data_IF_182541154562
#
_entry.id   IF_182541154562
#
_cell.length_a   1.000
_cell.length_b   1.000
_cell.length_c   1.000
_cell.angle_alpha   90.00
_cell.angle_beta   90.00
_cell.angle_gamma   90.00
#
_symmetry.space_group_name_H-M   'P 1'
#
loop_
_entity.id
_entity.type
_entity.pdbx_description
1 polymer ?
#
# COMPACT_ATOMS: atom_id res chain seq x y z
N UNK A 1 -3.63 56.02 41.81
CA UNK A 1 -2.69 54.82 40.06
C UNK A 1 -3.23 53.19 40.46
N UNK A 2 -4.61 53.02 39.93
CA UNK A 2 -4.98 51.42 40.74
C UNK A 2 -4.03 50.74 39.05
N UNK A 3 -3.35 49.83 39.94
CA UNK A 3 -2.98 48.91 39.13
C UNK A 3 -3.38 47.99 39.08
N UNK A 4 -4.32 47.10 37.72
CA UNK A 4 -5.14 45.84 37.88
C UNK A 4 -4.46 45.02 37.26
N UNK A 5 -4.10 43.72 37.91
CA UNK A 5 -3.29 42.81 37.89
C UNK A 5 -4.02 41.65 36.84
N UNK A 6 -4.54 41.82 35.50
CA UNK A 6 -4.98 40.80 35.22
C UNK A 6 -4.86 39.23 35.43
N UNK A 7 -5.51 38.51 35.80
CA UNK A 7 -5.55 37.00 35.89
C UNK A 7 -5.35 36.66 34.69
N UNK A 8 -4.12 35.82 34.58
CA UNK A 8 -4.07 34.95 32.98
C UNK A 8 -4.43 33.46 33.24
N UNK A 9 -5.52 33.39 33.15
CA UNK A 9 -6.43 31.88 33.33
C UNK A 9 -5.42 31.07 32.55
N UNK A 10 -5.17 30.04 33.49
CA UNK A 10 -4.24 28.74 33.07
C UNK A 10 -5.67 27.66 31.91
N UNK A 11 -5.50 27.54 31.40
CA UNK A 11 -6.40 26.61 30.25
C UNK A 11 -5.52 25.30 30.60
N UNK A 12 -5.80 24.77 31.24
CA UNK A 12 -5.80 23.08 31.58
C UNK A 12 -5.31 22.16 30.25
N UNK A 13 -4.23 21.54 30.04
CA UNK A 13 -5.37 20.97 28.55
C UNK A 13 -5.92 20.20 28.78
N UNK A 14 -6.94 20.58 27.73
CA UNK A 14 -8.21 19.54 27.55
C UNK A 14 -7.39 18.28 27.08
N UNK A 15 -8.16 16.96 28.15
CA UNK A 15 -7.50 15.87 27.57
C UNK A 15 -8.29 15.57 25.96
N UNK A 16 -7.71 14.67 25.75
CA UNK A 16 -7.70 14.00 24.29
C UNK A 16 -8.26 12.91 25.01
N UNK A 17 -9.51 12.43 24.33
CA UNK A 17 -10.55 11.29 24.76
C UNK A 17 -10.12 10.61 22.92
N UNK A 18 -11.61 9.63 23.19
CA UNK A 18 -11.87 8.75 21.63
C UNK A 18 -13.28 8.22 21.85
N UNK A 19 -14.45 8.77 22.36
CA UNK A 19 -15.48 8.24 22.96
C UNK A 19 -16.57 8.24 22.08
N UNK A 20 -16.26 9.47 21.11
CA UNK A 20 -16.78 10.16 20.16
C UNK A 20 -16.66 10.23 18.63
N UNK A 21 -15.84 8.57 18.70
CA UNK A 21 -15.71 8.64 17.13
C UNK A 21 -16.74 7.41 16.96
N UNK A 22 -17.54 7.74 15.72
CA UNK A 22 -18.64 6.13 15.08
C UNK A 22 -18.34 5.63 13.69
N UNK A 23 -18.63 4.57 13.34
CA UNK A 23 -18.43 4.05 12.04
C UNK A 23 -19.18 4.97 11.29
N UNK A 24 -19.04 5.62 10.14
CA UNK A 24 -19.60 6.40 8.76
C UNK A 24 -20.13 5.24 7.47
N UNK A 25 -18.81 4.69 7.28
CA UNK A 25 -18.94 4.17 5.89
C UNK A 25 -17.87 2.60 5.85
N UNK A 26 -18.43 1.86 5.51
CA UNK A 26 -17.46 0.55 5.03
C UNK A 26 -17.84 -0.21 3.68
N UNK A 27 -16.76 -0.55 2.96
CA UNK A 27 -16.74 -0.64 1.72
C UNK A 27 -15.78 -2.13 1.48
N UNK A 28 -16.49 -3.10 0.50
CA UNK A 28 -15.66 -4.04 0.11
C UNK A 28 -16.05 -4.15 -1.56
N UNK A 29 -14.78 -4.84 -2.47
CA UNK A 29 -15.34 -5.57 -3.37
C UNK A 29 -15.59 -7.15 -3.02
N UNK A 30 -15.90 -7.52 -4.19
CA UNK A 30 -16.05 -8.84 -4.43
C UNK A 30 -15.44 -10.44 -3.76
N UNK A 31 -13.93 -9.76 -3.95
CA UNK A 31 -12.72 -10.65 -3.25
C UNK A 31 -12.17 -10.34 -2.03
N UNK A 32 -12.48 -9.01 -1.64
CA UNK A 32 -12.25 -8.67 -0.34
C UNK A 32 -10.84 -8.25 -0.51
N UNK A 33 -10.42 -7.20 -2.11
CA UNK A 33 -9.14 -7.11 -2.25
C UNK A 33 -9.55 -5.13 -1.65
N UNK A 34 -10.39 -5.01 -2.26
CA UNK A 34 -10.24 -3.25 -1.67
C UNK A 34 -11.46 -3.40 -0.80
N UNK A 35 -10.97 -2.52 0.39
CA UNK A 35 -11.47 -2.34 1.77
C UNK A 35 -11.13 -1.07 1.87
N UNK A 36 -12.17 -0.63 2.90
CA UNK A 36 -12.26 0.21 4.03
C UNK A 36 -13.44 0.68 5.17
N UNK A 37 -12.89 1.05 6.33
CA UNK A 37 -13.86 1.40 7.12
C UNK A 37 -13.11 2.73 7.53
N UNK A 38 -14.20 3.85 7.68
CA UNK A 38 -14.80 5.28 7.67
C UNK A 38 -14.75 5.22 8.87
N UNK A 39 -14.12 6.15 9.92
CA UNK A 39 -14.82 6.51 11.02
C UNK A 39 -15.07 7.64 11.13
N UNK A 40 -15.77 8.80 11.81
CA UNK A 40 -16.25 10.15 12.25
C UNK A 40 -15.88 10.50 13.24
N UNK A 41 -15.72 11.80 13.07
CA UNK A 41 -16.07 12.45 14.70
C UNK A 41 -16.82 14.11 14.29
N UNK A 42 -17.61 14.71 15.33
CA UNK A 42 -17.95 15.93 15.36
C UNK A 42 -17.12 16.80 16.64
N UNK A 43 -16.83 16.40 17.15
CA UNK A 43 -16.40 16.67 18.30
C UNK A 43 -14.92 16.57 18.28
N UNK A 44 -14.50 18.18 19.44
CA UNK A 44 -13.23 18.26 19.32
C UNK A 44 -12.55 17.43 20.47
N UNK A 45 -10.61 17.20 20.54
CA UNK A 45 -10.35 16.39 20.85
C UNK A 45 -10.38 15.34 21.48
N UNK A 46 -10.87 14.49 20.15
CA UNK A 46 -10.95 13.07 20.24
C UNK A 46 -9.65 12.45 19.25
N UNK A 47 -8.57 12.65 20.07
CA UNK A 47 -7.33 12.55 19.20
C UNK A 47 -6.10 11.32 20.13
N UNK A 48 -7.00 10.94 20.99
CA UNK A 48 -6.21 9.75 22.25
C UNK A 48 -6.36 8.63 21.55
N UNK A 49 -6.01 7.84 20.50
CA UNK A 49 -6.94 6.64 20.22
C UNK A 49 -5.57 5.80 19.76
N UNK A 50 -3.83 6.43 20.35
CA UNK A 50 -3.20 5.13 20.38
C UNK A 50 -3.24 3.84 21.53
N UNK A 51 -2.89 3.05 20.69
CA UNK A 51 -3.67 1.32 20.91
C UNK A 51 -4.63 1.14 20.77
N UNK A 52 -5.45 2.36 20.48
CA UNK A 52 -6.82 1.30 20.80
C UNK A 52 -7.13 0.47 19.07
N UNK A 53 -8.11 -0.20 18.91
CA UNK A 53 -8.43 -1.13 17.74
C UNK A 53 -9.26 -0.99 17.38
N UNK A 54 -9.47 -1.42 15.79
CA UNK A 54 -10.75 -1.90 15.27
C UNK A 54 -10.36 -3.26 15.20
N UNK A 55 -11.80 -3.86 15.37
CA UNK A 55 -11.64 -5.62 14.94
C UNK A 55 -12.80 -6.07 14.12
N UNK A 56 -12.61 -6.48 13.16
CA UNK A 56 -13.75 -7.50 12.45
C UNK A 56 -13.68 -8.66 12.54
N UNK A 57 -15.29 -9.48 12.97
CA UNK A 57 -15.82 -10.81 13.33
C UNK A 57 -16.29 -11.02 12.25
N UNK A 58 -16.17 -12.22 11.81
CA UNK A 58 -17.11 -12.77 11.24
C UNK A 58 -18.34 -12.99 11.85
N UNK A 59 -19.24 -13.32 10.62
CA UNK A 59 -20.68 -13.40 11.25
C UNK A 59 -21.62 -14.71 12.23
N UNK A 60 -20.38 -15.66 12.45
CA UNK A 60 -20.49 -17.38 13.37
C UNK A 60 -19.54 -16.75 14.78
N UNK A 61 -18.94 -15.22 15.15
CA UNK A 61 -17.77 -15.10 15.83
C UNK A 61 -16.65 -15.62 16.37
N UNK A 62 -16.10 -15.95 15.04
CA UNK A 62 -14.77 -17.54 15.43
C UNK A 62 -13.96 -16.88 14.86
N UNK A 63 -13.99 -15.62 14.29
CA UNK A 63 -12.78 -15.29 13.23
C UNK A 63 -12.78 -14.11 13.35
N UNK A 64 -11.44 -13.50 13.55
CA UNK A 64 -11.28 -11.66 13.98
C UNK A 64 -10.57 -11.58 12.94
N UNK A 65 -10.66 -10.17 12.57
CA UNK A 65 -8.89 -9.61 12.12
C UNK A 65 -9.07 -7.71 13.05
N UNK A 66 -7.99 -7.90 13.26
CA UNK A 66 -7.42 -6.76 14.53
C UNK A 66 -6.52 -5.84 13.90
N UNK A 67 -6.95 -4.66 13.46
CA UNK A 67 -5.86 -3.41 13.38
C UNK A 67 -5.76 -2.97 14.35
N UNK A 68 -4.61 -1.72 14.86
CA UNK A 68 -4.41 -1.59 15.66
C UNK A 68 -3.42 0.37 15.54
N UNK A 69 -4.55 1.10 16.03
CA UNK A 69 -3.53 2.53 15.61
C UNK A 69 -2.49 2.77 16.90
N UNK A 70 -1.18 3.06 16.41
CA UNK A 70 -0.22 3.17 16.28
C UNK A 70 0.28 5.15 17.56
N UNK A 71 -0.29 5.31 16.98
CA UNK A 71 -0.06 6.99 17.34
C UNK A 71 -1.36 7.80 17.36
N UNK A 72 -1.49 8.58 18.70
CA UNK A 72 -2.42 9.62 18.49
C UNK A 72 -2.38 10.72 17.14
N UNK A 73 -3.45 11.10 17.31
CA UNK A 73 -4.21 12.48 15.98
C UNK A 73 -3.29 13.68 16.91
N UNK A 74 -2.96 13.76 15.50
CA UNK A 74 -2.38 15.78 15.75
C UNK A 74 -3.43 16.69 14.76
N UNK A 75 -3.79 17.38 15.98
CA UNK A 75 -4.88 18.42 14.90
C UNK A 75 -6.06 18.57 15.55
N UNK A 76 -6.55 19.36 15.02
CA UNK A 76 -8.47 19.68 15.57
C UNK A 76 -9.56 18.36 14.81
N UNK A 77 -9.74 17.46 15.50
CA UNK A 77 -10.83 16.48 15.40
C UNK A 77 -12.21 16.55 14.89
N UNK A 78 -12.62 18.17 15.25
CA UNK A 78 -13.73 18.80 15.26
C UNK A 78 -13.73 18.49 13.37
N UNK A 79 -15.37 17.55 13.54
CA UNK A 79 -15.51 17.32 11.91
C UNK A 79 -14.83 16.39 11.01
N UNK A 80 -14.03 15.38 11.59
CA UNK A 80 -13.03 14.80 10.76
C UNK A 80 -13.27 12.87 10.45
N UNK A 81 -12.73 12.96 9.67
CA UNK A 81 -12.79 11.26 9.57
C UNK A 81 -11.33 10.42 9.76
N UNK A 82 -11.24 9.17 9.94
CA UNK A 82 -10.40 8.05 9.91
C UNK A 82 -10.48 7.73 9.15
N UNK A 83 -9.68 7.17 7.83
CA UNK A 83 -9.55 6.13 6.78
C UNK A 83 -9.19 4.81 7.17
N UNK A 84 -9.55 3.18 7.35
CA UNK A 84 -8.86 2.63 7.72
C UNK A 84 -9.05 1.19 6.25
N UNK A 85 -8.17 1.29 5.55
CA UNK A 85 -8.04 0.42 4.21
C UNK A 85 -7.35 -0.28 3.91
N UNK A 86 -7.17 -1.16 2.91
CA UNK A 86 -6.51 -2.01 1.85
C UNK A 86 -5.75 -1.40 1.50
N UNK A 87 -4.47 -1.74 0.99
CA UNK A 87 -3.06 -1.25 0.49
C UNK A 87 -3.82 -1.66 -1.02
N UNK A 88 -4.05 -3.05 -1.54
CA UNK A 88 -4.98 -2.86 -2.47
C UNK A 88 -5.71 -1.39 -2.76
N UNK A 89 -6.94 -1.08 -1.94
CA UNK A 89 -7.16 0.17 -2.04
C UNK A 89 -6.49 1.65 -1.94
N UNK A 90 -5.73 1.64 -1.34
CA UNK A 90 -4.41 2.83 -1.02
C UNK A 90 -3.84 2.84 -2.61
N UNK A 91 -3.66 2.15 -3.62
CA UNK A 91 -3.35 1.55 -4.56
C UNK A 91 -4.22 1.90 -5.81
N UNK A 92 -5.44 1.79 -5.52
CA UNK A 92 -6.11 2.14 -6.55
C UNK A 92 -6.82 3.25 -6.63
N UNK A 93 -6.83 3.95 -5.74
CA UNK A 93 -6.79 5.31 -5.74
C UNK A 93 -6.31 6.70 -5.25
N UNK A 94 -4.85 5.90 -4.82
CA UNK A 94 -3.62 7.15 -4.27
C UNK A 94 -4.27 8.14 -3.14
N UNK A 95 -5.40 7.29 -2.30
CA UNK A 95 -5.79 7.96 -1.21
C UNK A 95 -5.02 7.21 -0.11
N UNK A 96 -4.16 8.36 0.69
CA UNK A 96 -3.13 7.36 1.40
C UNK A 96 -4.11 7.34 3.01
N UNK A 97 -4.40 6.18 3.36
CA UNK A 97 -5.26 5.65 4.61
C UNK A 97 -4.58 6.46 5.83
N UNK A 98 -5.00 6.55 6.69
CA UNK A 98 -4.38 6.69 8.06
C UNK A 98 -4.55 5.78 9.00
N UNK A 99 -4.49 4.58 8.90
CA UNK A 99 -4.24 2.82 8.84
C UNK A 99 -4.19 2.29 7.77
N UNK A 100 -3.25 1.47 7.37
CA UNK A 100 -3.31 0.32 6.49
C UNK A 100 -3.34 -1.08 7.07
N UNK A 101 -4.49 -2.01 6.67
CA UNK A 101 -4.73 -3.29 7.22
C UNK A 101 -4.46 -4.41 5.93
N UNK A 102 -4.55 -5.44 5.87
CA UNK A 102 -4.04 -6.01 4.71
C UNK A 102 -5.69 -6.43 3.50
N UNK A 103 -5.19 -7.27 2.82
CA UNK A 103 -6.77 -7.72 2.68
C UNK A 103 -7.28 -8.33 2.73
N UNK A 104 -8.32 -8.70 2.99
CA UNK A 104 -9.44 -9.64 3.40
C UNK A 104 -10.00 -9.33 4.95
N UNK A 105 -9.14 -7.97 5.42
CA UNK A 105 -9.66 -7.60 6.47
C UNK A 105 -11.29 -7.90 6.82
N UNK A 106 -12.09 -7.00 6.00
CA UNK A 106 -13.78 -7.25 6.46
C UNK A 106 -13.91 -8.92 6.01
N UNK A 107 -14.77 -9.12 6.54
CA UNK A 107 -15.58 -10.59 6.64
C UNK A 107 -16.72 -10.20 5.79
N UNK A 108 -16.60 -10.68 4.36
CA UNK A 108 -17.83 -10.32 2.42
C UNK A 108 -18.95 -11.08 3.48
N UNK A 109 -18.64 -12.45 4.46
CA UNK A 109 -20.35 -12.96 4.16
C UNK A 109 -20.49 -12.39 5.39
N UNK A 110 -20.76 -11.45 6.11
CA UNK A 110 -21.40 -11.04 7.15
C UNK A 110 -20.64 -10.55 8.59
N UNK A 111 -20.75 -10.16 9.43
CA UNK A 111 -20.13 -10.09 10.84
C UNK A 111 -20.23 -8.75 11.81
N UNK A 112 -19.35 -7.94 12.12
CA UNK A 112 -19.45 -6.72 12.73
C UNK A 112 -18.39 -6.12 12.60
N UNK A 113 -17.97 -4.98 12.73
CA UNK A 113 -16.78 -4.05 13.20
C UNK A 113 -17.16 -3.40 14.60
N UNK A 114 -15.99 -3.36 15.24
CA UNK A 114 -15.82 -3.03 16.71
C UNK A 114 -14.74 -2.05 16.59
N UNK A 115 -14.86 -0.73 16.64
CA UNK A 115 -14.03 0.03 17.19
C UNK A 115 -13.92 0.48 18.73
N UNK A 116 -12.33 0.56 19.45
CA UNK A 116 -12.46 0.67 20.68
C UNK A 116 -13.41 -0.28 21.82
N UNK A 117 -13.11 -1.16 21.35
CA UNK A 117 -13.79 -2.46 22.54
C UNK A 117 -15.23 -1.78 22.68
N UNK A 118 -16.24 -1.09 21.89
CA UNK A 118 -17.53 -0.93 21.65
C UNK A 118 -18.09 0.72 21.88
N UNK A 119 -16.77 1.12 21.45
CA UNK A 119 -17.24 2.96 21.46
C UNK A 119 -17.70 2.93 19.92
N UNK A 120 -17.61 2.38 19.00
CA UNK A 120 -18.45 2.49 18.04
C UNK A 120 -18.59 0.80 17.24
N UNK A 121 -20.15 0.08 17.10
CA UNK A 121 -20.26 -1.17 16.84
C UNK A 121 -20.96 -0.84 15.34
N UNK A 122 -20.61 -1.62 14.49
CA UNK A 122 -21.82 -2.06 13.19
C UNK A 122 -22.07 -3.79 13.22
N UNK A 123 -23.05 -4.31 12.92
CA UNK A 123 -23.28 -5.28 12.86
C UNK A 123 -23.84 -5.55 10.86
N UNK A 124 -23.40 -6.23 10.27
CA UNK A 124 -23.74 -6.68 8.79
C UNK A 124 -24.09 -7.68 8.51
N UNK A 125 -25.64 -8.34 7.77
CA UNK A 125 -25.59 -8.98 6.60
C UNK A 125 -24.76 -9.43 5.45
N UNK A 126 -24.35 -10.58 5.07
CA UNK A 126 -23.89 -10.50 3.78
C UNK A 126 -24.88 -9.59 2.33
N UNK A 127 -26.12 -9.82 2.62
CA UNK A 127 -27.09 -9.00 1.74
C UNK A 127 -26.92 -7.61 2.14
N UNK A 128 -26.39 -7.14 2.96
CA UNK A 128 -26.40 -5.78 2.96
C UNK A 128 -25.59 -4.98 2.53
N UNK A 129 -23.89 -5.53 2.63
CA UNK A 129 -22.71 -5.31 2.36
C UNK A 129 -22.74 -5.60 0.65
N UNK A 130 -22.47 -4.30 -0.37
CA UNK A 130 -22.95 -4.09 -1.58
C UNK A 130 -21.03 -5.11 -2.49
N UNK A 131 -21.73 -5.86 -3.08
CA UNK A 131 -20.17 -6.65 -3.96
C UNK A 131 -20.26 -5.95 -5.60
N UNK A 132 -21.03 -4.55 -5.45
CA UNK A 132 -21.32 -4.39 -6.94
C UNK A 132 -19.74 -2.75 -7.33
N UNK A 133 -18.97 -3.07 -6.48
CA UNK A 133 -17.72 -1.89 -6.54
C UNK A 133 -18.21 -0.24 -6.76
N UNK A 134 -19.80 -0.20 -6.29
CA UNK A 134 -20.09 1.29 -6.72
C UNK A 134 -20.72 1.71 -5.13
N UNK A 135 -21.00 1.08 -4.79
CA UNK A 135 -21.87 1.13 -3.38
C UNK A 135 -21.18 1.26 -2.11
N UNK A 136 -21.28 1.27 -0.92
CA UNK A 136 -20.25 1.35 0.60
C UNK A 136 -21.86 1.14 1.18
N UNK A 137 -21.92 0.88 2.43
CA UNK A 137 -23.01 0.85 3.43
C UNK A 137 -22.37 2.01 4.58
N UNK A 138 -23.44 2.70 5.13
CA UNK A 138 -23.63 3.57 5.80
C UNK A 138 -23.19 2.90 7.45
N UNK A 139 -23.19 3.63 8.31
CA UNK A 139 -23.36 3.20 9.97
C UNK A 139 -24.02 2.29 10.73
N UNK A 140 -25.86 2.70 9.62
CA UNK A 140 -27.03 1.87 10.01
C UNK A 140 -26.79 0.00 9.13
N UNK A 141 -26.18 0.12 7.97
CA UNK A 141 -26.15 -1.08 7.24
C UNK A 141 -26.97 0.09 5.69
N UNK A 142 -27.48 0.71 5.80
CA UNK A 142 -28.02 0.79 4.22
C UNK A 142 -27.17 1.49 3.23
N UNK A 143 -27.07 1.35 1.81
CA UNK A 143 -26.59 1.37 0.81
C UNK A 143 -26.61 3.15 0.37
N UNK A 144 -25.32 3.48 0.00
CA UNK A 144 -24.71 4.65 -0.43
C UNK A 144 -23.59 4.40 -0.95
N UNK A 145 -23.41 5.72 -1.84
CA UNK A 145 -22.66 6.01 -2.65
C UNK A 145 -21.22 6.25 -1.63
N UNK A 146 -19.94 5.30 -2.31
CA UNK A 146 -18.42 5.55 -1.29
C UNK A 146 -18.09 6.85 -1.08
N UNK A 147 -17.91 7.40 0.08
CA UNK A 147 -17.27 8.92 -0.01
C UNK A 147 -15.74 8.76 1.06
N UNK A 148 -14.78 8.11 0.75
CA UNK A 148 -13.88 8.21 1.57
C UNK A 148 -12.98 8.85 1.95
N UNK A 149 -12.99 9.46 3.09
CA UNK A 149 -12.20 10.51 3.28
C UNK A 149 -10.88 10.25 4.68
N UNK A 150 -9.70 10.84 4.40
CA UNK A 150 -8.65 10.80 5.50
C UNK A 150 -8.53 11.69 6.69
N UNK A 151 -8.32 11.38 7.37
CA UNK A 151 -7.70 12.37 8.34
C UNK A 151 -7.54 14.19 7.91
N UNK A 152 -6.70 14.26 7.03
CA UNK A 152 -6.01 14.86 6.20
C UNK A 152 -7.31 15.85 5.52
N UNK A 153 -8.41 15.13 5.41
CA UNK A 153 -10.11 15.45 4.97
C UNK A 153 -9.75 15.39 2.89
N UNK A 154 -8.73 14.66 2.71
CA UNK A 154 -8.69 14.29 1.45
C UNK A 154 -9.76 13.26 0.80
N UNK A 155 -10.28 13.06 -0.03
CA UNK A 155 -10.95 12.05 -0.36
C UNK A 155 -10.41 11.62 -2.41
N UNK A 156 -11.08 9.93 -2.50
CA UNK A 156 -10.98 9.78 -3.60
C UNK A 156 -12.65 9.46 -4.37
N UNK A 157 -12.68 9.46 -5.13
CA UNK A 157 -13.63 8.50 -5.72
C UNK A 157 -13.20 6.96 -6.19
N UNK A 158 -14.21 6.21 -5.91
CA UNK A 158 -14.21 4.60 -5.95
C UNK A 158 -15.35 4.00 -6.92
N UNK A 159 -14.84 3.20 -7.58
CA UNK A 159 -15.61 2.59 -8.70
C UNK A 159 -14.68 0.72 -9.09
N UNK A 160 -15.27 0.11 -8.75
CA UNK A 160 -14.62 -1.53 -8.95
C UNK A 160 -15.46 -2.20 -10.39
N UNK A 161 -14.83 -2.85 -11.39
CA UNK A 161 -15.15 -3.28 -11.81
C UNK A 161 -15.64 -4.92 -10.84
N UNK A 162 -17.04 -5.31 -11.40
CA UNK A 162 -17.33 -6.80 -10.91
C UNK A 162 -17.27 -8.01 -11.66
N UNK A 163 -16.38 -8.53 -10.83
CA UNK A 163 -15.84 -9.76 -11.62
C UNK A 163 -16.27 -10.74 -11.06
N UNK A 164 -16.89 -11.95 -11.86
CA UNK A 164 -17.18 -13.17 -11.37
C UNK A 164 -15.75 -14.11 -11.35
N UNK A 165 -15.35 -14.78 -10.55
CA UNK A 165 -14.19 -15.81 -10.06
C UNK A 165 -14.45 -16.92 -10.11
N UNK A 166 -13.59 -17.94 -10.48
CA UNK A 166 -13.20 -19.60 -10.51
C UNK A 166 -12.52 -19.57 -9.28
N UNK A 167 -12.85 -20.83 -8.45
CA UNK A 167 -12.15 -21.46 -7.28
C UNK A 167 -11.31 -22.58 -8.27
N UNK A 168 -10.54 -22.81 -8.95
CA UNK A 168 -10.24 -24.31 -9.30
C UNK A 168 -10.18 -25.31 -8.50
N UNK A 169 -9.52 -24.90 -7.39
CA UNK A 169 -9.82 -26.11 -6.33
C UNK A 169 -11.22 -27.04 -5.61
N UNK A 170 -11.73 -25.88 -5.38
CA UNK A 170 -13.03 -26.36 -5.25
C UNK A 170 -14.16 -26.38 -5.89
N UNK A 171 -13.54 -26.02 -7.53
CA UNK A 171 -14.56 -26.04 -9.25
C UNK A 171 -15.70 -25.32 -8.56
N UNK A 172 -15.78 -24.43 -8.45
CA UNK A 172 -17.09 -23.48 -8.16
C UNK A 172 -16.64 -21.94 -8.56
N UNK A 173 -17.52 -21.71 -9.46
CA UNK A 173 -17.70 -19.99 -9.96
C UNK A 173 -18.61 -19.47 -9.46
N UNK A 174 -17.91 -18.57 -8.71
CA UNK A 174 -18.67 -16.95 -7.90
C UNK A 174 -19.19 -16.01 -8.72
N UNK A 175 -20.60 -15.66 -8.77
CA UNK A 175 -20.94 -14.39 -9.58
C UNK A 175 -21.37 -13.41 -8.27
N UNK A 176 -20.93 -12.72 -8.28
CA UNK A 176 -21.06 -11.64 -6.87
C UNK A 176 -22.16 -10.46 -6.85
N UNK A 177 -22.79 -10.61 -8.05
CA UNK A 177 -24.06 -9.76 -8.37
C UNK A 177 -24.57 -10.21 -10.03
N UNK A 178 -25.51 -10.82 -9.79
CA UNK A 178 -26.65 -11.13 -10.82
C UNK A 178 -27.67 -10.49 -10.75
N UNK A 179 -28.39 -9.90 -11.98
CA UNK A 179 -29.48 -9.58 -12.49
C UNK A 179 -30.19 -10.74 -12.48
N UNK A 180 -31.35 -10.57 -11.56
CA UNK A 180 -32.11 -11.65 -11.91
C UNK A 180 -33.59 -11.26 -12.43
N UNK A 181 -34.51 -11.12 -13.55
CA UNK A 181 -35.74 -10.36 -13.05
C UNK A 181 -36.67 -11.14 -12.95
N UNK A 182 -37.21 -9.96 -12.21
CA UNK A 182 -38.44 -10.53 -11.50
C UNK A 182 -38.08 -10.60 -9.98
N UNK A 183 -36.92 -10.99 -9.90
CA UNK A 183 -36.10 -11.27 -8.43
C UNK A 183 -35.38 -10.17 -7.78
N UNK A 184 -34.58 -9.29 -8.41
CA UNK A 184 -33.53 -8.79 -8.29
C UNK A 184 -32.46 -9.22 -8.33
N UNK A 185 -31.20 -8.85 -7.52
CA UNK A 185 -29.65 -8.49 -7.38
C UNK A 185 -29.30 -9.72 -6.30
N UNK A 186 -28.85 -10.67 -7.05
CA UNK A 186 -28.16 -11.58 -6.47
C UNK A 186 -26.73 -11.85 -6.16
N UNK A 187 -26.11 -12.35 -5.20
CA UNK A 187 -24.91 -13.02 -4.87
C UNK A 187 -25.34 -14.69 -5.37
N UNK A 188 -24.45 -15.14 -6.45
CA UNK A 188 -24.95 -16.47 -6.85
C UNK A 188 -22.82 -17.22 -6.60
N UNK A 189 -23.94 -19.01 -6.79
CA UNK A 189 -22.38 -19.43 -6.93
C UNK A 189 -22.90 -21.19 -7.47
N UNK A 190 -21.78 -21.12 -8.56
CA UNK A 190 -22.02 -22.58 -8.81
C UNK A 190 -21.14 -24.03 -9.07
N UNK A 191 -21.61 -24.71 -8.82
CA UNK A 191 -20.49 -25.75 -8.84
C UNK A 191 -20.42 -26.42 -9.96
N UNK A 192 -19.17 -26.85 -10.62
CA UNK A 192 -18.72 -26.68 -12.11
C UNK A 192 -18.41 -28.08 -11.94
N UNK A 193 -19.13 -28.93 -13.51
CA UNK A 193 -18.33 -30.16 -13.49
C UNK A 193 -17.53 -30.16 -15.03
N UNK A 194 -16.44 -29.46 -14.77
CA UNK A 194 -15.26 -29.47 -15.94
C UNK A 194 -15.05 -30.39 -16.62
N UNK A 195 -15.56 -31.66 -17.10
CA UNK A 195 -15.84 -32.66 -17.77
C UNK A 195 -17.11 -32.44 -18.59
N UNK A 196 -18.29 -31.63 -18.38
CA UNK A 196 -19.64 -31.99 -18.90
C UNK A 196 -19.88 -30.05 -19.34
N UNK A 197 -19.25 -29.69 -18.09
CA UNK A 197 -19.18 -27.93 -18.13
C UNK A 197 -20.68 -27.34 -18.19
N UNK A 198 -21.19 -28.48 -17.19
CA UNK A 198 -22.18 -27.57 -16.45
C UNK A 198 -22.05 -26.97 -14.91
N UNK A 199 -22.65 -25.73 -14.70
CA UNK A 199 -22.89 -25.19 -13.56
C UNK A 199 -24.22 -25.34 -12.70
N UNK A 200 -24.22 -25.72 -11.76
CA UNK A 200 -25.14 -26.36 -10.88
C UNK A 200 -25.41 -25.52 -9.61
N UNK A 201 -26.25 -24.81 -9.45
CA UNK A 201 -26.56 -23.66 -9.00
C UNK A 201 -26.22 -23.94 -7.39
N UNK A 202 -25.41 -23.64 -6.59
CA UNK A 202 -25.23 -24.11 -4.80
C UNK A 202 -26.43 -23.37 -4.05
N UNK A 203 -26.86 -23.51 -3.21
CA UNK A 203 -27.63 -23.15 -1.91
C UNK A 203 -26.93 -22.09 -1.00
N UNK A 204 -26.22 -21.42 -1.27
CA UNK A 204 -25.38 -20.58 -0.55
C UNK A 204 -25.73 -19.03 -1.13
N UNK A 205 -26.73 -19.27 -2.00
CA UNK A 205 -26.82 -17.83 -2.86
C UNK A 205 -27.90 -16.69 -1.70
N UNK A 206 -27.94 -16.11 -2.03
CA UNK A 206 -28.72 -14.81 -1.74
C UNK A 206 -28.90 -13.78 -2.54
N UNK A 207 -30.29 -12.94 -1.66
CA UNK A 207 -31.03 -11.94 -2.72
C UNK A 207 -30.67 -10.37 -1.88
N UNK A 208 -29.36 -9.45 -2.40
CA UNK A 208 -29.24 -8.51 -1.99
C UNK A 208 -30.65 -7.59 -1.22
N UNK A 209 -30.31 -6.85 -0.12
CA UNK A 209 -31.37 -5.41 0.28
C UNK A 209 -31.83 -4.79 -1.04
N UNK A 210 -33.20 -3.93 -0.87
CA UNK A 210 -33.25 -3.04 -0.75
C UNK A 210 -32.12 -1.80 -1.54
N UNK A 211 -32.26 -1.22 -2.34
CA UNK A 211 -31.24 0.19 -2.73
C UNK A 211 -30.10 -0.24 -3.11
N UNK A 212 -29.17 -2.16 -3.38
CA UNK A 212 -28.52 -2.07 -4.09
C UNK A 212 -28.31 -1.92 -5.24
N UNK A 213 -27.32 -1.74 -6.25
CA UNK A 213 -27.65 -1.26 -7.60
C UNK A 213 -26.71 -2.25 -8.22
N UNK A 214 -26.83 -2.90 -9.49
CA UNK A 214 -26.62 -3.69 -10.38
C UNK A 214 -24.61 -3.42 -10.74
N UNK A 215 -24.23 -2.27 -10.42
CA UNK A 215 -22.94 -2.11 -10.28
C UNK A 215 -22.29 -1.65 -12.04
N UNK A 216 -21.18 -1.81 -12.52
CA UNK A 216 -20.91 -1.41 -13.60
C UNK A 216 -21.34 -2.49 -14.62
N UNK A 217 -20.68 -4.02 -14.23
CA UNK A 217 -20.69 -5.07 -15.31
C UNK A 217 -21.19 -6.67 -14.30
N UNK A 218 -22.34 -6.12 -13.90
CA UNK A 218 -23.14 -7.01 -13.47
C UNK A 218 -23.80 -8.76 -14.57
N UNK A 219 -23.18 -9.72 -14.02
CA UNK A 219 -23.83 -10.89 -14.77
C UNK A 219 -25.54 -10.72 -14.95
N UNK A 220 -26.14 -11.44 -15.94
CA UNK A 220 -27.58 -11.01 -16.03
C UNK A 220 -28.32 -12.51 -16.41
N UNK A 221 -29.37 -13.22 -15.95
CA UNK A 221 -30.36 -13.81 -16.31
C UNK A 221 -30.73 -12.92 -17.56
N UNK A 222 -30.44 -13.64 -18.61
CA UNK A 222 -31.83 -12.65 -19.94
C UNK A 222 -32.97 -13.93 -20.18
N UNK A 223 -33.60 -12.99 -21.08
CA UNK A 223 -34.87 -13.80 -21.54
C UNK A 223 -34.48 -14.96 -22.64
N UNK A 224 -34.96 -16.16 -22.52
CA UNK A 224 -34.88 -17.48 -22.80
C UNK A 224 -33.60 -18.22 -22.00
N UNK A 225 -33.71 -18.08 -20.51
CA UNK A 225 -32.45 -19.08 -19.76
C UNK A 225 -31.03 -18.92 -20.34
N UNK A 226 -30.75 -17.26 -20.60
CA UNK A 226 -29.35 -17.32 -20.78
C UNK A 226 -28.75 -16.52 -19.84
N UNK A 227 -27.60 -17.27 -19.26
CA UNK A 227 -26.90 -16.44 -18.25
C UNK A 227 -25.44 -15.99 -18.79
N UNK A 228 -26.05 -14.44 -18.90
CA UNK A 228 -24.75 -13.85 -19.99
C UNK A 228 -23.39 -13.39 -18.68
N UNK A 229 -22.44 -13.85 -18.53
CA UNK A 229 -21.44 -13.47 -17.58
C UNK A 229 -20.37 -12.64 -17.98
N UNK A 230 -20.08 -11.67 -18.18
CA UNK A 230 -19.56 -10.27 -19.13
C UNK A 230 -17.81 -10.40 -18.70
N UNK A 231 -17.82 -11.25 -17.29
CA UNK A 231 -16.39 -10.79 -16.94
C UNK A 231 -16.22 -12.13 -16.00
N UNK A 232 -16.10 -12.90 -16.58
CA UNK A 232 -15.04 -14.49 -15.38
C UNK A 232 -13.69 -14.41 -15.39
N UNK A 233 -13.12 -14.22 -14.53
CA UNK A 233 -11.45 -14.50 -13.83
C UNK A 233 -10.89 -16.13 -13.69
N UNK A 234 -10.25 -16.08 -15.06
CA UNK A 234 -9.90 -17.68 -14.88
C UNK A 234 -8.25 -17.55 -14.70
N UNK A 235 -7.21 -17.18 -13.90
CA UNK A 235 -5.76 -16.96 -13.69
C UNK A 235 -5.45 -16.02 -14.42
N UNK A 236 -5.23 -15.81 -15.17
CA UNK A 236 -5.11 -13.97 -16.10
C UNK A 236 -5.69 -14.01 -17.30
N UNK A 237 -7.17 -14.70 -17.56
CA UNK A 237 -7.59 -14.54 -18.62
C UNK A 237 -8.96 -13.68 -17.96
N UNK A 238 -9.85 -13.24 -18.70
CA UNK A 238 -10.96 -12.45 -18.79
C UNK A 238 -11.90 -13.02 -19.85
N UNK A 239 -12.54 -13.81 -19.49
CA UNK A 239 -14.01 -14.37 -19.91
C UNK A 239 -15.12 -13.72 -20.12
N UNK A 240 -15.96 -13.57 -21.46
CA UNK A 240 -17.28 -12.77 -21.56
C UNK A 240 -18.02 -14.33 -21.85
N UNK A 241 -18.74 -14.82 -21.56
CA UNK A 241 -19.60 -15.85 -22.36
C UNK A 241 -21.29 -16.09 -21.89
N UNK A 242 -21.31 -16.94 -22.50
CA UNK A 242 -23.38 -17.14 -21.99
C UNK A 242 -23.14 -18.16 -21.44
N UNK A 243 -24.09 -18.98 -21.10
CA UNK A 243 -24.53 -20.26 -20.42
C UNK A 243 -26.44 -20.66 -20.90
N UNK A 244 -26.52 -21.77 -21.50
CA UNK A 244 -27.95 -22.01 -21.33
C UNK A 244 -28.82 -22.59 -20.61
N UNK A 245 -30.10 -22.65 -20.06
CA UNK A 245 -30.60 -22.79 -18.89
C UNK A 245 -30.75 -24.21 -19.35
N UNK A 246 -30.54 -25.46 -18.70
CA UNK A 246 -29.98 -26.87 -19.25
C UNK A 246 -31.53 -27.41 -18.04
N UNK A 247 -31.63 -27.06 -16.67
CA UNK A 247 -32.63 -27.18 -15.82
C UNK A 247 -33.14 -26.57 -15.13
N UNK A 248 -33.80 -26.44 -14.78
CA UNK A 248 -35.01 -25.13 -13.21
C UNK A 248 -34.65 -25.47 -12.42
N UNK A 249 -35.14 -27.06 -12.14
CA UNK A 249 -34.95 -28.06 -11.11
C UNK A 249 -34.44 -29.09 -10.57
N UNK A 250 -32.99 -29.10 -10.15
CA UNK A 250 -32.81 -28.07 -9.59
C UNK A 250 -31.68 -26.87 -11.00
N UNK A 251 -31.70 -25.93 -10.57
CA UNK A 251 -30.83 -24.92 -11.57
C UNK A 251 -29.48 -25.03 -12.41
N UNK A 252 -29.55 -25.76 -13.07
CA UNK A 252 -28.33 -26.10 -14.05
C UNK A 252 -27.75 -25.53 -15.35
N UNK A 253 -27.14 -25.04 -15.50
CA UNK A 253 -26.66 -24.18 -17.04
C UNK A 253 -25.80 -24.77 -17.53
N UNK A 254 -25.41 -24.42 -19.11
CA UNK A 254 -24.34 -25.19 -19.33
C UNK A 254 -24.13 -25.02 -21.08
N UNK A 255 -23.73 -25.26 -21.64
CA UNK A 255 -23.07 -25.16 -23.06
C UNK A 255 -22.85 -24.09 -23.12
N UNK A 256 -21.27 -23.70 -22.82
CA UNK A 256 -21.24 -22.39 -22.59
C UNK A 256 -20.23 -21.82 -24.11
N UNK A 257 -20.94 -20.59 -24.24
CA UNK A 257 -20.31 -19.79 -25.78
C UNK A 257 -19.85 -18.80 -25.52
N UNK A 258 -18.30 -18.72 -25.75
CA UNK A 258 -17.73 -17.96 -25.64
C UNK A 258 -17.82 -16.87 -26.72
N UNK A 259 -17.67 -15.60 -26.20
CA UNK A 259 -17.85 -14.19 -26.87
C UNK A 259 -16.70 -13.33 -27.11
N UNK A 260 -16.10 -13.66 -25.84
CA UNK A 260 -14.39 -12.99 -25.81
C UNK A 260 -13.85 -13.82 -24.82
N UNK A 261 -12.65 -13.15 -25.50
CA UNK A 261 -11.41 -13.73 -23.98
C UNK A 261 -10.40 -12.55 -23.80
N UNK A 262 -10.11 -12.03 -22.92
CA UNK A 262 -8.84 -10.70 -23.08
C UNK A 262 -8.00 -11.16 -21.71
N UNK A 263 -6.86 -11.07 -22.04
CA UNK A 263 -5.89 -10.86 -21.14
C UNK A 263 -6.14 -9.72 -19.90
N UNK A 264 -6.26 -10.17 -18.85
CA UNK A 264 -6.12 -9.13 -17.43
C UNK A 264 -4.82 -8.55 -17.94
N UNK A 265 -4.11 -8.04 -18.73
CA UNK A 265 -2.69 -7.28 -18.00
C UNK A 265 -2.49 -7.20 -16.91
N UNK A 266 -1.57 -8.08 -16.87
CA UNK A 266 -0.25 -7.29 -15.11
C UNK A 266 -0.63 -6.25 -15.26
N UNK A 267 -0.86 -6.00 -13.52
CA UNK A 267 -0.77 -4.56 -13.32
C UNK A 267 0.98 -4.16 -13.89
N UNK A 268 1.52 -3.53 -14.87
CA UNK A 268 2.94 -3.57 -14.97
C UNK A 268 3.42 -3.64 -13.83
N UNK A 269 4.07 -4.87 -13.78
CA UNK A 269 5.46 -5.39 -12.73
C UNK A 269 5.83 -3.88 -12.85
N UNK A 270 5.68 -3.61 -10.82
CA UNK A 270 6.53 -2.63 -10.66
C UNK A 270 8.00 -2.40 -11.65
N UNK A 271 8.28 -2.28 -12.43
CA UNK A 271 9.60 -2.23 -13.09
C UNK A 271 10.52 -2.58 -11.92
N UNK A 272 11.54 -3.92 -12.13
CA UNK A 272 12.17 -4.36 -10.57
C UNK A 272 12.96 -3.09 -9.95
N UNK A 273 12.54 -2.66 -8.62
CA UNK A 273 13.49 -2.06 -7.89
C UNK A 273 14.76 -2.63 -8.32
N UNK A 274 15.89 -1.38 -8.81
CA UNK A 274 16.66 -2.28 -8.69
C UNK A 274 17.37 -2.84 -7.64
N UNK A 275 17.99 -3.75 -8.14
CA UNK A 275 17.96 -5.50 -7.25
C UNK A 275 19.54 -4.67 -5.66
N UNK A 276 18.71 -4.83 -4.38
CA UNK A 276 19.55 -4.49 -3.24
C UNK A 276 21.11 -5.15 -3.50
N UNK A 277 21.98 -4.36 -3.39
CA UNK A 277 23.18 -5.29 -3.40
C UNK A 277 23.32 -5.67 -1.55
N UNK A 278 23.47 -7.12 -1.75
CA UNK A 278 23.53 -8.15 -0.50
C UNK A 278 24.30 -7.30 0.55
N UNK A 279 23.18 -7.72 1.33
CA UNK A 279 23.60 -6.38 3.06
C UNK A 279 24.60 -7.86 3.52
N UNK A 280 25.38 -6.75 4.04
CA UNK A 280 26.40 -7.35 5.37
C UNK A 280 25.85 -7.67 6.89
N UNK A 281 25.86 -8.56 7.23
CA UNK A 281 25.30 -8.76 8.47
C UNK A 281 25.50 -7.90 9.58
N UNK A 282 24.85 -7.90 11.36
CA UNK A 282 23.98 -6.84 11.56
C UNK A 282 24.55 -5.64 11.57
N UNK A 283 23.37 -4.44 11.72
CA UNK A 283 23.92 -3.16 11.75
C UNK A 283 23.95 -3.35 13.96
N UNK A 284 24.74 -3.30 14.31
CA UNK A 284 25.20 -2.12 15.52
C UNK A 284 24.29 -1.16 15.49
N UNK A 285 24.23 -0.78 17.07
CA UNK A 285 23.71 0.70 17.40
C UNK A 285 24.21 1.91 16.01
N UNK A 286 23.43 2.84 15.94
CA UNK A 286 23.84 3.64 14.94
C UNK A 286 25.48 4.41 14.55
N UNK A 287 25.70 4.02 13.40
CA UNK A 287 27.61 4.00 13.55
C UNK A 287 27.68 5.16 12.99
N UNK A 288 28.52 5.81 14.12
CA UNK A 288 28.66 7.18 13.67
C UNK A 288 28.99 7.73 12.52
N UNK A 289 28.34 9.07 12.36
CA UNK A 289 28.11 9.40 10.68
C UNK A 289 29.60 9.97 10.27
N UNK A 290 30.32 8.87 9.00
CA UNK A 290 31.54 9.25 8.88
C UNK A 290 32.06 10.58 9.05
N UNK A 291 32.90 10.51 9.83
CA UNK A 291 33.91 11.77 10.25
C UNK A 291 34.32 12.26 8.85
N UNK A 292 33.98 13.03 8.87
CA UNK A 292 34.98 14.26 7.60
C UNK A 292 35.71 13.41 7.26
N UNK A 293 36.87 13.04 7.79
CA UNK A 293 37.93 12.26 7.66
C UNK A 293 37.73 11.17 6.31
N UNK A 294 36.65 10.06 6.68
CA UNK A 294 36.30 9.01 5.48
C UNK A 294 35.82 9.45 4.43
N UNK A 295 34.87 10.45 4.41
CA UNK A 295 34.51 11.35 3.12
C UNK A 295 35.37 12.13 2.68
N UNK A 296 36.54 12.56 2.88
CA UNK A 296 37.60 12.91 2.02
C UNK A 296 38.22 12.23 1.69
N UNK A 297 38.91 10.51 1.94
CA UNK A 297 39.55 9.45 1.75
C UNK A 297 39.05 9.25 0.06
N UNK A 298 37.19 8.88 0.42
CA UNK A 298 36.69 8.66 -0.10
C UNK A 298 36.71 9.59 -1.73
N UNK A 299 36.42 10.41 -1.63
CA UNK A 299 36.74 11.35 -2.92
C UNK A 299 38.43 11.69 -3.21
N UNK A 300 38.96 11.19 -2.32
CA UNK A 300 40.69 11.54 -2.53
C UNK A 300 40.85 10.07 -3.60
N UNK A 301 40.20 8.81 -3.06
CA UNK A 301 40.26 7.66 -4.33
C UNK A 301 40.11 8.10 -5.51
N UNK A 302 38.77 8.50 -5.57
CA UNK A 302 38.11 8.63 -7.27
C UNK A 302 38.96 10.02 -7.93
N UNK A 303 39.73 10.57 -6.83
CA UNK A 303 40.53 11.58 -7.69
C UNK A 303 42.12 11.01 -8.11
N UNK A 304 42.72 10.31 -7.06
CA UNK A 304 43.50 9.31 -7.65
C UNK A 304 44.09 8.47 -8.31
N UNK A 305 42.68 7.59 -9.01
CA UNK A 305 42.17 6.65 -9.75
C UNK A 305 41.72 7.56 -11.25
N UNK A 306 41.34 8.67 -11.08
CA UNK A 306 41.39 9.29 -12.89
C UNK A 306 43.04 10.44 -12.87
N UNK A 307 43.07 11.07 -11.82
CA UNK A 307 44.45 11.58 -12.13
C UNK A 307 46.01 11.06 -11.72
N UNK A 308 46.17 10.42 -11.26
CA UNK A 308 47.40 10.01 -10.44
C UNK A 308 47.60 8.30 -10.70
N UNK A 309 46.78 7.39 -10.81
CA UNK A 309 47.45 6.08 -10.78
C UNK A 309 47.56 5.65 -12.19
N UNK A 310 47.63 6.56 -13.07
CA UNK A 310 48.15 6.06 -14.56
C UNK A 310 49.89 6.42 -14.47
N UNK A 311 50.60 7.19 -13.39
CA UNK A 311 51.44 7.33 -13.02
C UNK A 311 52.04 6.16 -12.52
N UNK A 312 51.23 6.48 -10.94
CA UNK A 312 51.41 6.07 -10.01
C UNK A 312 51.59 4.50 -9.67
N UNK A 313 50.35 3.80 -10.42
CA UNK A 313 50.17 2.45 -10.13
C UNK A 313 48.92 2.90 -9.17
N UNK A 314 47.63 1.78 -9.70
CA UNK A 314 46.60 1.27 -9.14
C UNK A 314 46.28 1.33 -7.68
N UNK A 315 47.73 0.75 -7.29
CA UNK A 315 48.33 0.17 -5.65
C UNK A 315 48.81 1.42 -5.01
N UNK A 316 49.61 2.22 -6.14
CA UNK A 316 50.23 3.12 -5.44
C UNK A 316 51.85 2.58 -5.82
N UNK A 317 52.32 1.39 -6.18
CA UNK A 317 53.18 1.07 -5.55
C UNK A 317 54.49 1.51 -6.98
N UNK A 318 54.09 2.73 -7.75
CA UNK A 318 55.02 3.49 -8.54
C UNK A 318 54.89 2.26 -10.09
N UNK A 319 54.77 3.10 -11.01
CA UNK A 319 55.47 2.48 -13.01
C UNK A 319 56.15 3.74 -13.39
N UNK A 320 55.98 4.81 -13.92
CA UNK A 320 56.54 5.69 -14.70
C UNK A 320 56.71 6.69 -13.56
N UNK A 321 56.29 6.90 -12.21
CA UNK A 321 56.14 7.82 -11.21
C UNK A 321 56.78 6.92 -9.85
N UNK A 322 57.33 7.26 -8.91
CA UNK A 322 57.13 6.88 -7.62
C UNK A 322 56.64 6.20 -6.92
N UNK A 323 57.28 5.22 -6.39
CA UNK A 323 56.29 4.48 -5.51
C UNK A 323 55.65 5.16 -4.36
N UNK A 324 54.57 5.82 -4.08
CA UNK A 324 53.72 6.29 -3.15
C UNK A 324 53.65 5.64 -2.09
N UNK A 325 53.92 4.17 -2.01
CA UNK A 325 53.77 3.03 -0.52
C UNK A 325 55.05 3.54 0.10
N UNK A 326 56.17 3.73 -0.59
CA UNK A 326 57.12 4.03 0.09
C UNK A 326 57.91 5.75 0.04
N UNK A 327 56.93 6.56 -0.46
CA UNK A 327 57.23 7.93 -0.57
C UNK A 327 57.69 8.72 1.04
N UNK A 328 58.87 9.68 0.82
CA UNK A 328 59.28 10.19 1.72
C UNK A 328 58.19 11.47 2.31
N UNK A 329 57.32 11.63 1.75
CA UNK A 329 55.68 12.39 1.72
C UNK A 329 54.48 11.25 2.76
N UNK A 330 55.45 11.61 3.83
CA UNK A 330 54.49 10.30 5.19
C UNK A 330 54.09 11.27 6.31
N UNK A 331 53.70 12.76 5.77
CA UNK A 331 52.75 13.66 6.71
C UNK A 331 51.50 14.32 5.46
N UNK A 332 50.69 14.32 6.36
CA UNK A 332 49.07 14.89 5.46
C UNK A 332 49.75 15.98 5.05
N UNK A 333 50.16 17.07 5.77
CA UNK A 333 51.02 18.55 5.46
C UNK A 333 51.50 18.78 3.93
N UNK A 334 52.58 17.12 4.10
CA UNK A 334 53.91 17.63 3.09
C UNK A 334 53.03 16.38 1.80
N UNK A 335 51.71 15.74 1.92
CA UNK A 335 51.61 15.18 0.82
C UNK A 335 50.46 16.20 -0.02
N UNK A 336 49.65 16.68 0.81
CA UNK A 336 48.80 18.03 0.67
C UNK A 336 49.51 18.93 -0.69
N UNK A 337 50.55 19.47 0.35
CA UNK A 337 51.38 20.75 -0.39
C UNK A 337 52.18 20.11 -1.65
N UNK A 338 52.37 18.89 -1.56
CA UNK A 338 53.35 18.17 -2.81
C UNK A 338 52.27 18.10 -3.89
N UNK A 339 51.45 17.40 -3.58
CA UNK A 339 49.83 17.59 -4.65
C UNK A 339 49.48 18.35 -5.14
N UNK A 340 48.81 19.54 -4.67
CA UNK A 340 48.50 21.24 -4.67
C UNK A 340 49.29 21.63 -5.40
N UNK A 341 51.31 21.90 -4.88
CA UNK A 341 51.67 22.59 -6.06
C UNK A 341 52.53 22.08 -6.83
N UNK A 342 52.35 20.87 -7.15
CA UNK A 342 53.31 20.20 -8.60
C UNK A 342 52.90 18.79 -8.93
N UNK A 343 51.45 18.33 -9.09
CA UNK A 343 50.68 17.33 -9.06
C UNK A 343 49.48 17.38 -9.49
N UNK A 344 48.99 17.09 -10.76
CA UNK A 344 49.80 15.95 -11.86
C UNK A 344 51.18 16.67 -12.36
N UNK A 345 51.82 16.53 -12.83
CA UNK A 345 53.04 16.78 -13.00
C UNK A 345 52.62 17.46 -15.13
N UNK A 346 53.14 18.58 -14.72
CA UNK A 346 52.66 19.57 -15.96
C UNK A 346 51.10 20.35 -16.51
N UNK A 347 50.34 19.89 -15.26
CA UNK A 347 49.21 20.88 -15.53
C UNK A 347 48.52 20.44 -13.64
N UNK A 348 49.62 21.00 -12.75
CA UNK A 348 49.20 20.83 -11.04
C UNK A 348 47.53 21.25 -10.79
N UNK A 349 47.28 22.24 -11.63
CA UNK A 349 45.69 23.15 -11.20
C UNK A 349 44.55 21.70 -11.75
N UNK A 350 44.89 20.83 -12.06
CA UNK A 350 44.01 19.42 -12.40
C UNK A 350 44.04 19.00 -10.55
N UNK A 351 44.58 19.09 -10.03
CA UNK A 351 44.41 18.56 -8.23
C UNK A 351 44.78 19.85 -7.60
N UNK A 352 44.46 20.50 -7.39
CA UNK A 352 45.07 21.92 -6.46
C UNK A 352 42.69 22.30 -5.53
N UNK A 353 43.50 22.82 -4.53
CA UNK A 353 42.21 23.00 -3.45
C UNK A 353 41.97 24.36 -4.00
N UNK A 354 40.93 24.52 -4.16
CA UNK A 354 40.18 25.90 -4.27
C UNK A 354 38.84 26.53 -3.56
N UNK A 355 38.57 27.31 -3.27
CA UNK A 355 37.00 27.98 -2.55
C UNK A 355 35.76 26.44 -3.23
N UNK A 356 36.17 25.85 -4.08
CA UNK A 356 34.88 24.74 -4.89
C UNK A 356 35.93 23.21 -4.83
N UNK A 357 36.86 22.79 -4.71
CA UNK A 357 37.67 21.75 -4.73
C UNK A 357 38.29 21.85 -3.67
N UNK A 358 38.54 20.48 -3.10
CA UNK A 358 39.06 19.66 -2.27
C UNK A 358 40.22 18.64 -2.22
N UNK A 359 40.42 18.15 -3.91
CA UNK A 359 40.91 17.79 -4.80
C UNK A 359 42.27 16.97 -3.84
N UNK A 360 43.61 18.04 -3.89
CA UNK A 360 44.77 17.97 -3.01
C UNK A 360 44.57 17.68 -1.85
N UNK A 361 43.67 18.10 -0.63
CA UNK A 361 43.31 17.27 0.28
C UNK A 361 42.87 16.32 0.25
N UNK A 362 41.90 15.43 -0.40
CA UNK A 362 41.45 14.67 -0.17
C UNK A 362 42.14 13.07 -0.50
N UNK A 363 42.95 13.53 -1.92
CA UNK A 363 43.92 13.05 -2.51
C UNK A 363 45.32 12.18 -1.06
N UNK A 364 45.32 13.70 -0.94
CA UNK A 364 46.37 13.19 0.34
C UNK A 364 46.11 12.31 1.66
N UNK A 365 44.90 12.41 2.36
CA UNK A 365 44.31 12.12 3.00
C UNK A 365 43.78 10.12 2.56
N UNK A 366 43.83 10.14 0.84
CA UNK A 366 43.49 8.92 0.88
C UNK A 366 44.87 8.21 0.63
N UNK A 367 45.94 8.75 0.50
CA UNK A 367 47.70 8.44 0.15
C UNK A 367 47.78 8.21 1.61
N UNK A 368 47.90 8.63 2.24
CA UNK A 368 47.92 8.55 3.87
C UNK A 368 47.41 7.33 4.11
N UNK A 369 46.31 6.59 4.16
CA UNK A 369 45.59 6.40 4.88
C UNK A 369 45.09 4.65 4.60
N UNK A 370 45.69 4.90 2.84
CA UNK A 370 45.63 3.78 1.88
C UNK A 370 46.96 3.19 1.63
N UNK A 371 47.97 3.78 1.13
CA UNK A 371 49.13 3.61 0.99
C UNK A 371 50.24 3.72 1.98
N UNK A 372 50.36 4.24 2.71
CA UNK A 372 51.20 4.34 3.63
C UNK A 372 50.72 4.53 5.44
N UNK A 373 49.82 3.92 5.32
CA UNK A 373 49.23 3.40 6.69
C UNK A 373 49.96 2.59 7.64
#
# INVERSE_FOLDING_TARGET
>A
MAVAAGAAGFVSPASADFDQWRISEVFTNADAAIQYVELETTAMNQGDVAGLVLTAINADGQQQNIATLMSDLSGDTSNRNLLIATESFAELTGLNPDLLVPDGFLFTEGGSINFANGTAIIEYAARQLPKNGVQSIDGNGAAISPGPTNFAGLSATLSVETNASFDAAASVVVLPVVDVPGIGLARVSFDVSLASLEFALRNDFYIYTAGILAGNTPAQLQAGGILYTPRLVVANELFEFNLSLLSDDPVVFGNPVVLSVSNLLPLPEAEPEPTPEPTPEPTPDPEPEPSGLQLSIDRGQLSYQSLCAVCHGVTGTGFSAPALTTSIFNTFTALRQKTDSTMPPGNATACTDTGSSTCATDVANFMLNVFQN
#
